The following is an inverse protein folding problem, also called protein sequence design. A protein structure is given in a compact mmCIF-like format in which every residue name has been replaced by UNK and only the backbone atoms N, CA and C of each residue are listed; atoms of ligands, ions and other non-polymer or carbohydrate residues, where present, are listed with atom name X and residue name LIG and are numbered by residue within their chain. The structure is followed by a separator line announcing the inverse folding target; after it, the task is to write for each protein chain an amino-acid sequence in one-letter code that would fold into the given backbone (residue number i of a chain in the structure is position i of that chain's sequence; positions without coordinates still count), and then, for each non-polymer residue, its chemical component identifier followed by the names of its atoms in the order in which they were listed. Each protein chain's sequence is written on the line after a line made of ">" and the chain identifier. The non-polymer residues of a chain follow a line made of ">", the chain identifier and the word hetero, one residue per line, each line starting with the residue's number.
data_IF_825250171333
#
_entry.id   IF_825250171333
#
_cell.length_a   1.000
_cell.length_b   1.000
_cell.length_c   1.000
_cell.angle_alpha   90.00
_cell.angle_beta   90.00
_cell.angle_gamma   90.00
#
_symmetry.space_group_name_H-M   'P 1'
#
loop_
_entity.id
_entity.type
_entity.pdbx_description
1 polymer ?
#
# COMPACT_ATOMS: atom_id res chain seq x y z
N UNK A 1 24.82 -2.27 22.17
CA UNK A 1 24.43 -2.05 23.48
C UNK A 1 22.58 -1.84 24.25
N UNK A 2 21.77 -3.09 23.97
CA UNK A 2 20.72 -3.16 23.78
C UNK A 2 20.46 -3.50 25.68
N UNK A 3 20.17 -2.30 26.64
CA UNK A 3 19.83 -3.02 28.12
C UNK A 3 19.16 -3.69 28.58
N UNK A 4 19.88 -4.66 28.99
CA UNK A 4 19.07 -5.67 29.77
C UNK A 4 17.57 -5.51 30.19
N UNK A 5 16.60 -5.97 29.61
CA UNK A 5 15.36 -5.54 29.85
C UNK A 5 14.72 -6.69 31.26
N UNK A 6 14.58 -6.15 32.54
CA UNK A 6 14.02 -6.97 33.95
C UNK A 6 13.55 -8.16 33.41
N UNK A 7 13.92 -9.06 34.16
CA UNK A 7 13.36 -10.26 33.98
C UNK A 7 11.33 -10.07 34.00
N UNK A 8 10.40 -9.65 33.61
CA UNK A 8 9.08 -9.35 33.89
C UNK A 8 8.59 -10.83 34.51
N UNK A 9 8.17 -10.82 35.24
CA UNK A 9 7.11 -12.00 35.59
C UNK A 9 6.57 -12.84 34.70
N UNK A 10 6.46 -14.69 34.59
CA UNK A 10 6.13 -15.97 34.18
C UNK A 10 4.94 -15.18 33.40
N UNK A 11 3.79 -14.77 33.92
CA UNK A 11 2.56 -13.95 33.69
C UNK A 11 2.75 -12.78 32.45
N UNK A 12 3.98 -12.12 31.84
CA UNK A 12 3.94 -10.87 31.44
C UNK A 12 5.00 -11.46 29.99
N UNK A 13 5.69 -12.77 30.22
CA UNK A 13 6.94 -13.28 29.08
C UNK A 13 6.32 -13.16 28.06
N UNK A 14 4.69 -13.76 27.84
CA UNK A 14 4.16 -14.12 26.26
C UNK A 14 3.79 -12.78 25.86
N UNK A 15 3.47 -11.75 26.34
CA UNK A 15 3.13 -10.44 25.78
C UNK A 15 4.30 -10.20 25.04
N UNK A 16 5.60 -10.37 26.17
CA UNK A 16 6.68 -9.55 25.31
C UNK A 16 7.00 -10.30 24.43
N UNK A 17 6.77 -11.33 24.57
CA UNK A 17 7.88 -12.06 23.48
C UNK A 17 6.90 -12.40 21.85
N UNK A 18 5.41 -11.67 22.39
CA UNK A 18 4.24 -11.86 21.01
C UNK A 18 4.71 -10.43 20.60
N UNK A 19 5.39 -9.55 21.13
CA UNK A 19 5.71 -7.67 20.80
C UNK A 19 7.16 -8.11 20.24
N UNK A 20 7.89 -8.71 20.80
CA UNK A 20 9.20 -8.93 20.15
C UNK A 20 9.17 -9.36 18.69
N UNK A 21 8.38 -11.08 18.84
CA UNK A 21 8.21 -11.02 17.03
C UNK A 21 7.42 -10.22 16.63
N UNK A 22 6.39 -9.40 16.66
CA UNK A 22 5.71 -8.33 15.81
C UNK A 22 6.53 -7.69 15.32
N UNK A 23 7.43 -7.14 15.95
CA UNK A 23 8.77 -5.69 16.14
C UNK A 23 9.72 -6.59 15.08
N UNK A 24 9.91 -7.69 15.12
CA UNK A 24 10.92 -8.11 13.92
C UNK A 24 10.18 -8.45 12.72
N UNK A 25 8.79 -9.17 12.81
CA UNK A 25 8.12 -9.04 11.61
C UNK A 25 8.04 -7.89 10.37
N UNK A 26 7.38 -7.17 11.67
CA UNK A 26 7.36 -5.25 10.93
C UNK A 26 8.37 -4.92 10.28
N UNK A 27 9.71 -5.00 10.69
CA UNK A 27 10.60 -4.75 10.10
C UNK A 27 11.67 -5.54 9.20
N UNK A 28 11.27 -6.99 8.99
CA UNK A 28 11.37 -7.74 7.85
C UNK A 28 10.55 -7.12 6.61
N UNK A 29 9.13 -7.34 6.90
CA UNK A 29 8.22 -6.89 5.72
C UNK A 29 8.41 -4.75 5.09
N UNK A 30 8.99 -4.44 6.12
CA UNK A 30 9.13 -3.00 5.93
C UNK A 30 10.37 -2.77 4.67
N UNK A 31 11.57 -3.74 4.76
CA UNK A 31 12.69 -4.21 4.37
C UNK A 31 12.04 -4.40 2.85
N UNK A 32 11.50 -5.40 3.03
CA UNK A 32 10.55 -6.50 1.49
C UNK A 32 10.05 -5.28 0.93
N UNK A 33 9.34 -4.52 1.15
CA UNK A 33 8.41 -3.00 0.72
C UNK A 33 8.94 -2.27 0.18
N UNK A 34 10.25 -1.80 0.69
CA UNK A 34 11.31 -1.01 0.44
C UNK A 34 11.83 -1.39 -0.59
N UNK A 35 12.36 -2.83 -0.82
CA UNK A 35 13.05 -3.25 -1.75
C UNK A 35 11.81 -3.62 -2.95
N UNK A 36 10.89 -4.57 -3.05
CA UNK A 36 10.04 -4.28 -4.17
C UNK A 36 9.92 -2.68 -4.47
N UNK A 37 9.40 -1.82 -3.82
CA UNK A 37 9.23 -0.10 -4.41
C UNK A 37 10.37 -0.12 -5.46
N UNK A 38 11.80 -0.26 -4.94
CA UNK A 38 12.55 -0.19 -5.99
C UNK A 38 12.28 -0.85 -6.99
N UNK A 39 12.12 -2.03 -6.91
CA UNK A 39 11.90 -2.87 -8.24
C UNK A 39 11.40 -2.30 -9.32
N UNK A 40 9.85 -2.35 -8.99
CA UNK A 40 8.84 -1.74 -9.44
C UNK A 40 9.16 -0.08 -10.22
N UNK A 41 10.02 1.00 -9.36
CA UNK A 41 10.54 1.76 -9.80
C UNK A 41 11.13 1.76 -10.57
N UNK A 42 12.00 0.98 -10.68
CA UNK A 42 13.22 0.93 -12.09
C UNK A 42 12.57 0.50 -13.11
N UNK A 43 11.68 -0.59 -13.00
CA UNK A 43 10.09 -1.55 -14.19
C UNK A 43 9.65 -0.16 -14.62
N UNK A 44 9.15 1.08 -14.12
CA UNK A 44 8.35 1.88 -14.66
C UNK A 44 8.96 3.32 -15.00
N UNK A 45 10.27 3.30 -14.64
CA UNK A 45 10.98 4.43 -15.14
C UNK A 45 11.24 3.72 -16.45
N UNK A 46 12.11 2.42 -17.01
CA UNK A 46 11.86 2.07 -18.79
C UNK A 46 10.83 1.82 -19.12
N UNK A 47 9.91 2.04 -18.58
CA UNK A 47 8.36 1.66 -19.45
C UNK A 47 8.31 3.04 -19.98
N UNK A 48 7.53 3.86 -18.64
CA UNK A 48 7.42 5.34 -19.11
C UNK A 48 8.14 6.21 -17.82
N UNK A 49 8.50 6.81 -17.79
CA UNK A 49 9.44 7.89 -17.31
C UNK A 49 8.68 9.00 -16.99
N UNK A 50 7.67 9.41 -17.73
CA UNK A 50 7.04 10.77 -18.38
C UNK A 50 5.45 10.73 -16.89
N UNK A 51 5.27 8.78 -16.36
CA UNK A 51 4.34 8.94 -15.43
C UNK A 51 4.80 9.13 -13.82
N UNK A 52 6.42 9.16 -13.90
CA UNK A 52 6.84 9.36 -12.50
C UNK A 52 7.04 11.35 -12.16
N UNK A 53 6.53 11.87 -13.62
CA UNK A 53 6.90 13.51 -13.46
C UNK A 53 5.77 14.15 -13.72
N UNK A 54 4.46 13.09 -13.69
CA UNK A 54 2.89 13.31 -12.57
C UNK A 54 2.84 13.71 -11.35
N UNK A 55 2.31 15.31 -10.93
CA UNK A 55 2.36 15.74 -9.75
C UNK A 55 1.22 14.39 -9.41
N UNK A 56 1.38 13.69 -7.61
CA UNK A 56 0.55 13.05 -6.89
C UNK A 56 0.89 11.24 -7.85
N UNK A 57 1.67 10.94 -8.88
CA UNK A 57 1.60 9.83 -9.14
C UNK A 57 3.64 8.75 -8.83
N UNK A 58 3.17 8.12 -7.65
CA UNK A 58 4.11 7.32 -7.45
C UNK A 58 4.32 6.24 -8.28
N UNK A 59 5.74 5.40 -8.42
CA UNK A 59 5.84 4.38 -8.71
C UNK A 59 4.94 3.31 -8.48
N UNK A 60 4.28 3.03 -7.67
CA UNK A 60 2.73 1.92 -7.07
C UNK A 60 2.09 2.26 -8.11
N UNK A 61 1.18 3.66 -7.87
CA UNK A 61 0.67 4.26 -9.04
C UNK A 61 0.55 4.14 -10.25
N UNK A 62 2.14 4.13 -10.65
CA UNK A 62 2.21 4.54 -12.46
C UNK A 62 2.35 3.08 -12.93
N UNK A 63 2.79 1.96 -11.84
CA UNK A 63 2.69 0.64 -12.37
C UNK A 63 1.26 0.04 -12.22
N UNK A 64 0.43 0.79 -11.46
CA UNK A 64 -1.22 -0.12 -11.24
C UNK A 64 -1.91 0.66 -12.48
N UNK A 65 -1.24 1.68 -13.26
CA UNK A 65 -1.98 2.72 -14.48
C UNK A 65 -1.33 1.48 -15.73
N UNK A 66 0.19 1.33 -15.41
CA UNK A 66 0.53 0.40 -16.81
C UNK A 66 -0.04 -0.91 -16.36
N UNK A 67 -0.51 -1.45 -15.73
CA UNK A 67 -0.96 -2.71 -15.70
C UNK A 67 -2.34 -2.92 -16.10
N UNK A 68 -3.39 -2.06 -15.77
CA UNK A 68 -4.56 -1.19 -16.04
C UNK A 68 -5.12 -0.95 -17.68
N UNK A 69 -4.06 -0.39 -17.90
CA UNK A 69 -3.99 0.35 -19.29
C UNK A 69 -3.26 -0.58 -20.27
N UNK A 70 -3.08 -1.94 -19.96
CA UNK A 70 -3.06 -3.24 -20.76
C UNK A 70 -2.07 -3.47 -22.00
N UNK A 71 -0.72 -2.38 -21.58
CA UNK A 71 -0.49 -1.97 -22.82
C UNK A 71 -0.93 -0.92 -23.70
N UNK A 72 -2.42 -0.91 -23.71
CA UNK A 72 -2.74 0.58 -24.49
C UNK A 72 -3.04 1.62 -23.52
N UNK A 73 -1.81 2.56 -23.98
CA UNK A 73 -2.13 3.79 -23.07
C UNK A 73 -3.50 4.65 -23.71
N UNK A 74 -3.62 4.87 -24.81
CA UNK A 74 -4.49 5.55 -25.75
C UNK A 74 -6.28 5.03 -25.00
N UNK A 75 -6.20 4.35 -24.11
CA UNK A 75 -7.33 3.73 -23.45
C UNK A 75 -7.89 4.38 -22.20
N UNK A 76 -6.97 4.98 -21.48
CA UNK A 76 -7.11 5.80 -20.32
C UNK A 76 -6.85 7.33 -20.16
N UNK A 77 -7.94 8.13 -21.00
CA UNK A 77 -8.18 9.47 -21.56
C UNK A 77 -8.80 10.60 -20.01
N UNK A 78 -9.04 10.00 -19.02
CA UNK A 78 -10.37 10.32 -18.72
C UNK A 78 -9.56 10.65 -16.74
N UNK A 79 -10.28 11.71 -15.97
CA UNK A 79 -9.90 12.25 -14.84
C UNK A 79 -10.79 10.62 -13.54
N UNK A 80 -11.85 10.24 -14.25
CA UNK A 80 -13.12 8.98 -13.95
C UNK A 80 -12.44 7.82 -13.96
N UNK A 81 -11.75 7.38 -15.11
CA UNK A 81 -10.97 6.04 -15.11
C UNK A 81 -9.82 5.81 -13.65
N UNK A 82 -9.08 7.28 -13.85
CA UNK A 82 -8.10 7.35 -12.48
C UNK A 82 -8.67 7.30 -11.43
N UNK A 83 -9.48 7.71 -11.34
CA UNK A 83 -10.29 7.58 -9.65
C UNK A 83 -10.78 6.36 -9.68
N UNK A 84 -11.49 5.59 -10.55
CA UNK A 84 -11.58 4.44 -10.32
C UNK A 84 -10.62 3.45 -9.85
N UNK A 85 -9.20 3.54 -10.84
CA UNK A 85 -8.15 2.86 -10.44
C UNK A 85 -7.24 2.90 -9.23
N UNK A 86 -7.37 4.56 -8.55
CA UNK A 86 -6.58 4.58 -7.45
C UNK A 86 -7.94 4.02 -6.29
N UNK A 87 -8.50 3.67 -6.34
CA UNK A 87 -9.35 2.98 -5.27
C UNK A 87 -10.18 4.41 -4.64
N UNK A 88 -10.22 5.76 -5.09
CA UNK A 88 -10.31 6.80 -4.46
C UNK A 88 -11.50 7.39 -5.01
N UNK A 89 -12.24 6.61 -6.11
CA UNK A 89 -13.71 6.80 -6.55
C UNK A 89 -14.32 6.41 -5.30
N UNK A 90 -15.12 7.60 -5.40
CA UNK A 90 -16.27 7.28 -4.14
C UNK A 90 -17.41 5.60 -4.65
N UNK A 91 -16.68 4.79 -3.89
CA UNK A 91 -17.76 3.89 -3.48
C UNK A 91 -18.72 3.78 -2.59
N UNK A 92 -20.06 4.66 -3.09
CA UNK A 92 -21.06 4.68 -2.51
C UNK A 92 -21.15 3.60 -0.89
N UNK A 93 -20.84 3.85 0.14
CA UNK A 93 -20.83 2.59 1.06
C UNK A 93 -21.92 2.90 1.56
N UNK A 94 -22.71 2.42 0.97
CA UNK A 94 -24.37 2.05 1.92
C UNK A 94 -23.69 1.14 2.95
N UNK A 95 -23.68 1.91 3.83
CA UNK A 95 -23.99 1.06 4.94
C UNK A 95 -25.42 0.91 5.20
N UNK A 96 -26.03 -0.32 5.49
CA UNK A 96 -27.42 -0.71 5.46
C UNK A 96 -28.07 0.07 6.85
N UNK A 97 -28.80 1.09 6.49
CA UNK A 97 -30.22 1.72 7.36
C UNK A 97 -30.61 2.47 6.72
N UNK A 98 -31.06 2.79 6.03
CA UNK A 98 -32.92 3.64 6.00
C UNK A 98 -33.82 2.58 6.13
N UNK A 99 -34.10 2.76 7.87
CA UNK A 99 -35.35 2.22 8.07
C UNK A 99 -36.45 3.00 7.65
N UNK A 100 -37.39 2.15 7.00
CA UNK A 100 -38.55 2.77 6.71
C UNK A 100 -38.95 3.78 7.68
N UNK A 101 -39.75 4.91 6.73
CA UNK A 101 -40.89 5.12 7.55
C UNK A 101 -42.33 4.52 7.26
N UNK A 102 -42.92 4.49 8.09
CA UNK A 102 -44.57 4.10 7.60
C UNK A 102 -45.07 4.23 9.17
#
# INVERSE_FOLDING_TARGET
>A
MFAACPRLDPRHGSVQHALQLLAIRIQQLSKEIAALKQWITKIVQGLSPALLKVYGVGPDSAASLLIAAGGNHDRLTGEASFAALCSVSPVEHSSGKVGTAA
#
